data_IF_077119801142
#
_entry.id   IF_077119801142
#
_cell.length_a   1.000
_cell.length_b   1.000
_cell.length_c   1.000
_cell.angle_alpha   90.00
_cell.angle_beta   90.00
_cell.angle_gamma   90.00
#
_symmetry.space_group_name_H-M   'P 1'
#
loop_
_entity.id
_entity.type
_entity.pdbx_description
1 polymer ?
#
# COMPACT_ATOMS: atom_id res chain seq x y z
N UNK A 1 9.33 5.42 -12.63
CA UNK A 1 8.59 5.07 -11.62
C UNK A 1 8.20 3.79 -11.62
N UNK A 2 7.26 3.32 -12.74
CA UNK A 2 6.48 1.67 -12.64
C UNK A 2 7.52 0.95 -13.57
N UNK A 3 8.67 1.15 -13.87
CA UNK A 3 9.79 -0.04 -14.64
C UNK A 3 9.73 -1.32 -13.75
N UNK A 4 10.00 -1.14 -12.80
CA UNK A 4 10.20 -2.26 -11.70
C UNK A 4 8.91 -3.34 -11.50
N UNK A 5 7.58 -2.18 -11.83
CA UNK A 5 6.36 -2.82 -11.62
C UNK A 5 6.14 -3.95 -13.10
N UNK A 6 6.20 -3.35 -13.98
CA UNK A 6 5.87 -3.65 -15.05
C UNK A 6 7.22 -4.71 -15.92
N UNK A 7 8.55 -4.75 -15.25
CA UNK A 7 9.10 -6.20 -15.13
C UNK A 7 9.09 -7.11 -14.46
N UNK A 8 7.96 -7.11 -13.48
CA UNK A 8 7.47 -8.06 -12.63
C UNK A 8 6.28 -8.81 -13.03
N UNK A 9 5.29 -8.31 -14.12
CA UNK A 9 4.25 -8.60 -14.26
C UNK A 9 4.45 -9.26 -16.08
N UNK A 10 3.76 -10.28 -16.15
CA UNK A 10 3.18 -10.88 -17.56
C UNK A 10 1.75 -10.40 -18.11
N UNK A 11 1.57 -9.36 -18.42
CA UNK A 11 0.16 -8.97 -18.64
C UNK A 11 -0.98 -9.69 -19.25
N UNK A 12 -0.42 -10.67 -19.91
CA UNK A 12 -0.94 -11.87 -20.93
C UNK A 12 -1.49 -12.85 -19.91
N UNK A 13 -1.08 -12.89 -18.53
CA UNK A 13 -1.40 -14.05 -17.97
C UNK A 13 -2.30 -13.49 -16.35
N UNK A 14 -2.05 -12.40 -16.41
CA UNK A 14 -2.42 -11.37 -15.28
C UNK A 14 -3.59 -10.38 -15.46
N UNK A 15 -4.59 -10.21 -14.89
CA UNK A 15 -5.44 -9.57 -15.03
C UNK A 15 -5.03 -8.17 -13.93
N UNK A 16 -4.04 -8.12 -13.38
CA UNK A 16 -3.67 -6.68 -12.67
C UNK A 16 -3.52 -5.78 -14.00
N UNK A 17 -3.68 -4.30 -13.89
CA UNK A 17 -4.00 -3.14 -14.57
C UNK A 17 -2.43 -3.21 -15.26
N UNK A 18 -2.46 -2.51 -16.64
CA UNK A 18 -0.64 -2.19 -17.01
C UNK A 18 -0.32 -0.90 -16.17
N UNK A 19 1.03 -0.63 -16.13
CA UNK A 19 1.48 0.87 -15.68
C UNK A 19 0.66 1.84 -16.21
N UNK A 20 0.35 1.78 -17.72
CA UNK A 20 -0.53 3.07 -18.27
C UNK A 20 -2.02 2.56 -17.94
N UNK A 21 -2.10 3.58 -16.75
CA UNK A 21 -3.38 4.04 -16.44
C UNK A 21 -4.16 5.50 -16.03
N UNK A 22 -4.91 5.61 -16.30
CA UNK A 22 -5.95 7.11 -16.81
C UNK A 22 -5.23 7.69 -15.47
N UNK A 23 -4.93 8.87 -15.80
CA UNK A 23 -4.66 10.04 -14.65
C UNK A 23 -6.33 10.66 -14.38
N UNK A 24 -6.46 9.97 -12.44
CA UNK A 24 -7.50 9.93 -11.90
C UNK A 24 -7.85 11.77 -11.73
N UNK A 25 -8.20 12.25 -12.57
CA UNK A 25 -8.86 13.46 -11.96
C UNK A 25 -9.74 13.67 -10.45
N UNK A 26 -9.33 13.04 -9.75
CA UNK A 26 -9.78 13.21 -8.26
C UNK A 26 -8.86 14.47 -7.40
N UNK A 27 -9.78 15.38 -6.92
CA UNK A 27 -9.17 16.40 -6.26
C UNK A 27 -8.09 16.42 -4.72
N UNK A 28 -8.91 14.76 -4.79
CA UNK A 28 -8.38 14.34 -3.33
C UNK A 28 -7.52 12.89 -3.17
N UNK A 29 -6.56 12.46 -2.60
CA UNK A 29 -5.34 11.46 -2.90
C UNK A 29 -5.95 10.30 -2.07
N UNK A 30 -5.83 9.23 -3.09
CA UNK A 30 -6.49 8.33 -2.28
C UNK A 30 -5.33 6.94 -1.42
N UNK A 31 -5.70 6.05 -1.13
CA UNK A 31 -5.49 5.19 -0.43
C UNK A 31 -6.11 3.32 -0.01
N UNK A 32 -5.62 2.77 -0.23
CA UNK A 32 -5.81 1.38 -0.65
C UNK A 32 -5.44 0.50 0.35
N UNK A 33 -5.88 -0.50 1.23
CA UNK A 33 -5.38 -1.89 1.90
C UNK A 33 -5.98 -3.09 1.23
N UNK A 34 -4.83 -3.72 0.88
CA UNK A 34 -5.85 -5.24 0.05
C UNK A 34 -4.92 -5.91 0.87
N UNK A 35 -5.86 -6.94 1.18
CA UNK A 35 -5.85 -8.24 1.46
C UNK A 35 -4.76 -9.20 0.98
N UNK A 36 -4.15 -9.39 0.69
CA UNK A 36 -3.38 -10.52 0.09
C UNK A 36 -2.69 -11.59 0.68
N UNK A 37 -3.53 -12.68 0.18
CA UNK A 37 -3.67 -14.05 0.43
C UNK A 37 -2.45 -14.67 -0.52
N UNK A 38 -0.84 -14.69 -0.43
CA UNK A 38 -0.36 -14.75 -1.33
C UNK A 38 0.35 -16.13 -0.67
N UNK A 39 1.38 -16.54 -0.70
CA UNK A 39 2.32 -17.65 0.38
C UNK A 39 2.47 -17.34 1.59
N UNK A 40 2.22 -16.04 2.18
CA UNK A 40 2.00 -16.30 3.07
C UNK A 40 0.87 -14.63 3.28
N UNK A 41 -0.49 -14.87 3.80
CA UNK A 41 -1.40 -13.81 4.40
C UNK A 41 -0.58 -11.97 4.42
N UNK A 42 -1.04 -11.29 3.75
CA UNK A 42 -0.14 -10.40 4.44
C UNK A 42 -1.44 -8.55 3.84
N UNK A 43 -1.48 -7.54 4.17
CA UNK A 43 -1.76 -6.67 3.50
C UNK A 43 -0.77 -5.45 3.27
N UNK A 44 -1.30 -5.22 1.74
CA UNK A 44 -0.63 -4.58 0.78
C UNK A 44 -1.20 -2.55 1.48
N UNK A 45 -0.61 -1.90 2.37
CA UNK A 45 -1.08 -0.96 2.34
C UNK A 45 -0.29 0.26 0.98
N UNK A 46 -1.24 1.07 0.64
CA UNK A 46 -0.87 1.64 -0.56
C UNK A 46 -1.42 3.29 -0.36
N UNK A 47 -0.28 4.15 -0.62
CA UNK A 47 -0.91 5.61 -0.85
C UNK A 47 -0.75 6.53 -2.47
N UNK A 48 -1.69 7.14 -2.82
CA UNK A 48 -1.27 7.68 -3.53
C UNK A 48 -0.35 9.12 -3.84
N UNK A 49 0.77 9.08 -4.43
CA UNK A 49 1.40 9.86 -4.71
C UNK A 49 2.28 10.43 -5.37
N UNK A 50 2.62 11.54 -5.99
CA UNK A 50 3.63 11.55 -6.90
C UNK A 50 2.98 11.04 -8.05
N UNK A 51 1.90 10.48 -8.23
CA UNK A 51 1.45 10.23 -9.63
C UNK A 51 1.30 8.54 -9.56
N UNK A 52 1.87 8.07 -8.63
CA UNK A 52 1.81 5.92 -8.17
C UNK A 52 1.31 6.19 -6.97
N UNK A 53 0.68 4.58 -6.78
CA UNK A 53 0.79 4.16 -5.38
C UNK A 53 1.93 3.67 -4.60
N UNK A 54 2.53 4.43 -4.01
CA UNK A 54 3.83 4.30 -2.52
C UNK A 54 3.06 3.21 -1.99
N UNK A 55 3.69 1.75 -1.83
CA UNK A 55 3.44 0.47 -1.09
C UNK A 55 3.83 -0.20 -0.38
N UNK A 56 3.72 -0.92 0.82
CA UNK A 56 4.36 -1.26 2.03
C UNK A 56 3.36 -2.46 2.37
N UNK A 57 4.09 -3.59 2.15
CA UNK A 57 3.42 -4.91 2.52
C UNK A 57 3.88 -4.64 3.99
N UNK A 58 2.64 -5.33 4.74
CA UNK A 58 2.58 -5.32 6.49
C UNK A 58 1.79 -6.66 6.51
N UNK A 59 2.60 -7.66 7.09
CA UNK A 59 2.30 -9.09 7.78
C UNK A 59 1.62 -9.49 8.18
N UNK A 60 0.44 -7.91 8.94
CA UNK A 60 -0.32 -8.46 9.78
C UNK A 60 -1.68 -7.22 9.61
N UNK A 61 -2.45 -7.18 10.13
CA UNK A 61 -3.39 -5.98 9.91
C UNK A 61 -2.99 -5.12 10.34
N UNK A 62 -3.66 -4.12 9.36
CA UNK A 62 -3.15 -2.24 10.30
C UNK A 62 -3.95 -2.26 11.11
N UNK A 63 -3.21 -1.58 12.45
CA UNK A 63 -3.76 -0.68 13.60
C UNK A 63 -4.73 -0.28 13.43
N UNK A 64 -5.50 -0.24 14.08
CA UNK A 64 -7.38 0.25 14.14
C UNK A 64 -7.13 0.93 14.95
N UNK A 65 -6.46 0.62 16.13
CA UNK A 65 -6.33 1.49 17.26
C UNK A 65 -4.65 2.01 17.89
N UNK A 66 -4.42 2.95 18.65
CA UNK A 66 -3.23 3.36 18.95
C UNK A 66 -2.37 2.46 20.15
N UNK A 67 -1.50 2.40 19.94
CA UNK A 67 -0.50 1.35 20.71
C UNK A 67 -0.25 0.48 20.07
N UNK A 68 -0.87 -0.42 19.04
CA UNK A 68 -0.14 -1.23 18.33
C UNK A 68 1.13 -0.18 17.22
N UNK A 69 2.19 -1.26 16.94
CA UNK A 69 3.15 -1.18 15.70
C UNK A 69 2.98 -2.18 15.07
N UNK A 70 3.27 -1.95 13.86
CA UNK A 70 3.32 -2.96 12.87
C UNK A 70 4.79 -3.02 11.83
N UNK A 71 5.03 -3.66 11.53
CA UNK A 71 6.34 -3.77 10.52
C UNK A 71 5.81 -3.74 8.92
N UNK A 72 5.85 -2.43 8.53
CA UNK A 72 5.62 -2.91 6.94
C UNK A 72 7.15 -2.66 6.13
N UNK A 73 6.48 -3.04 5.28
CA UNK A 73 8.07 -3.06 3.94
C UNK A 73 7.44 -2.84 3.15
N UNK A 74 8.81 -1.91 2.67
CA UNK A 74 8.46 -0.80 1.14
C UNK A 74 8.61 -1.88 -0.27
N UNK A 75 7.84 -1.72 -1.17
CA UNK A 75 7.34 -2.57 -2.27
C UNK A 75 7.91 -1.77 -3.32
N UNK A 76 7.55 -2.35 -4.67
CA UNK A 76 7.68 -1.01 -5.99
C UNK A 76 6.54 -0.59 -5.97
N UNK A 77 7.02 0.49 -6.55
CA UNK A 77 5.39 1.71 -6.73
C UNK A 77 4.40 0.88 -7.86
N UNK A 78 2.61 0.98 -7.93
CA UNK A 78 1.95 0.28 -8.21
C UNK A 78 1.18 1.70 -9.31
N UNK A 79 0.21 1.30 -10.65
CA UNK A 79 0.12 2.50 -11.03
C UNK A 79 -1.39 2.60 -10.49
N UNK A 80 -2.20 3.98 -10.37
CA UNK A 80 -3.11 4.56 -9.71
C UNK A 80 -4.28 3.34 -9.74
N UNK A 81 -4.65 2.80 -11.28
CA UNK A 81 -5.57 1.83 -11.67
C UNK A 81 -5.46 0.41 -10.69
N UNK A 82 -4.79 0.14 -10.13
CA UNK A 82 -4.24 -0.93 -9.18
C UNK A 82 -5.00 -0.91 -7.44
N UNK A 83 -5.44 0.47 -7.50
CA UNK A 83 -6.41 1.02 -6.25
C UNK A 83 -7.74 -0.06 -6.20
N UNK A 84 -8.13 -0.37 -7.27
CA UNK A 84 -9.38 -0.52 -7.71
C UNK A 84 -9.28 -2.34 -7.94
N UNK A 85 -7.90 -2.72 -7.89
CA UNK A 85 -7.97 -4.29 -8.10
C UNK A 85 -8.29 -4.76 -7.02
N UNK A 86 -9.09 -5.73 -7.50
CA UNK A 86 -9.32 -7.27 -6.94
C UNK A 86 -9.46 -8.32 -7.99
N UNK A 87 -8.85 -9.83 -7.20
CA UNK A 87 -9.34 -10.42 -7.70
C UNK A 87 -8.01 -12.08 -7.20
N UNK A 88 -7.61 -12.72 -8.54
CA UNK A 88 -6.69 -13.68 -8.22
C UNK A 88 -5.30 -13.87 -8.95
N UNK A 89 -4.35 -13.30 -8.41
CA UNK A 89 -3.05 -13.26 -9.70
C UNK A 89 -2.79 -15.09 -9.65
N UNK A 90 -2.37 -14.94 -10.89
CA UNK A 90 -2.31 -16.47 -11.05
C UNK A 90 -0.97 -17.20 -10.60
N UNK A 91 -0.94 -18.24 -9.75
CA UNK A 91 0.23 -19.15 -9.59
C UNK A 91 1.34 -19.36 -10.64
N UNK A 92 2.52 -18.96 -10.19
CA UNK A 92 3.89 -18.56 -11.27
C UNK A 92 4.23 -17.37 -11.74
N UNK A 93 3.15 -16.43 -11.80
CA UNK A 93 3.81 -14.90 -11.53
C UNK A 93 3.95 -14.41 -9.99
N UNK A 94 4.59 -12.99 -10.55
CA UNK A 94 5.13 -12.43 -9.11
C UNK A 94 3.81 -11.86 -8.16
N UNK A 95 3.95 -12.43 -6.88
CA UNK A 95 2.81 -11.61 -5.91
C UNK A 95 1.65 -12.77 -6.54
N UNK A 96 1.73 -14.16 -6.84
CA UNK A 96 0.64 -14.83 -6.71
C UNK A 96 -0.25 -15.03 -5.42
N UNK A 97 -1.31 -15.41 -5.76
CA UNK A 97 -2.36 -14.75 -4.28
C UNK A 97 -3.94 -14.53 -4.41
N UNK A 98 -5.10 -14.51 -3.63
CA UNK A 98 -5.60 -13.87 -4.21
C UNK A 98 -5.53 -12.49 -3.47
N UNK A 99 -6.32 -11.24 -3.86
CA UNK A 99 -6.16 -10.08 -3.35
C UNK A 99 -7.62 -9.13 -3.34
N UNK A 100 -8.12 -8.59 -2.71
CA UNK A 100 -9.31 -8.39 -1.94
C UNK A 100 -8.94 -6.70 -1.62
N UNK A 101 -10.39 -5.82 -1.43
CA UNK A 101 -10.08 -4.76 -0.88
C UNK A 101 -10.58 -4.95 0.24
N UNK A 102 -9.52 -4.31 1.50
CA UNK A 102 -9.99 -4.93 2.80
C UNK A 102 -10.10 -3.56 3.50
N UNK A 103 -9.88 -2.46 2.87
CA UNK A 103 -10.28 -0.90 3.04
C UNK A 103 -9.49 0.17 1.82
N UNK A 104 -10.47 1.47 1.95
CA UNK A 104 -9.96 2.38 1.23
C UNK A 104 -10.63 3.65 1.23
N UNK A 105 -9.68 4.67 0.96
CA UNK A 105 -10.60 5.92 1.32
C UNK A 105 -9.72 7.20 0.59
N UNK A 106 -9.77 8.37 1.05
CA UNK A 106 -9.05 9.04 0.79
C UNK A 106 -7.94 9.75 1.95
N UNK A 107 -6.71 10.39 1.81
CA UNK A 107 -6.28 11.08 2.56
C UNK A 107 -5.52 12.37 2.95
N UNK A 108 -5.18 12.69 3.82
CA UNK A 108 -4.30 14.33 3.97
C UNK A 108 -2.94 13.71 4.13
N UNK A 109 -2.17 14.35 3.29
CA UNK A 109 -0.82 14.36 3.76
C UNK A 109 0.00 15.44 4.60
N UNK A 110 0.10 15.21 5.51
CA UNK A 110 0.76 16.17 7.47
C UNK A 110 2.09 16.41 7.11
N UNK A 111 2.84 15.21 6.74
CA UNK A 111 4.34 15.37 6.41
C UNK A 111 4.86 13.90 5.82
N UNK A 112 5.88 14.71 4.71
CA UNK A 112 6.51 13.62 4.23
C UNK A 112 8.12 14.23 4.05
N UNK A 113 8.40 12.86 4.39
CA UNK A 113 10.18 12.90 3.41
C UNK A 113 10.55 11.84 4.01
N UNK A 114 11.98 11.61 3.46
CA UNK A 114 12.54 10.26 3.38
C UNK A 114 12.94 9.19 4.15
N UNK A 115 11.96 9.80 5.79
CA UNK A 115 12.29 8.54 6.31
C UNK A 115 10.90 8.45 7.54
N UNK A 116 9.92 9.17 7.24
CA UNK A 116 8.91 9.64 7.96
C UNK A 116 7.87 10.29 6.97
N UNK A 117 6.32 9.72 6.74
CA UNK A 117 5.44 9.91 6.51
C UNK A 117 4.45 9.57 7.73
N UNK A 118 3.57 11.34 7.72
CA UNK A 118 2.49 11.35 8.47
C UNK A 118 1.01 11.25 7.80
N UNK A 119 0.03 10.90 8.04
CA UNK A 119 -1.22 11.51 7.36
C UNK A 119 -2.46 11.07 8.37
N UNK A 120 -3.07 11.64 7.82
CA UNK A 120 -4.97 11.50 7.86
C UNK A 120 -5.63 10.34 7.01
N UNK A 121 -5.97 9.26 7.42
CA UNK A 121 -6.60 8.39 6.89
C UNK A 121 -8.56 9.07 7.14
N UNK A 122 -8.87 8.73 5.98
CA UNK A 122 -10.10 8.83 5.73
C UNK A 122 -11.05 7.65 5.45
N UNK A 123 -10.74 6.45 6.09
CA UNK A 123 -11.60 5.28 5.28
C UNK A 123 -12.56 4.72 6.30
N UNK A 124 -12.70 3.28 5.99
CA UNK A 124 -13.84 2.56 6.49
C UNK A 124 -13.54 2.29 8.22
N UNK A 125 -12.12 1.50 7.93
CA UNK A 125 -11.53 0.55 8.57
C UNK A 125 -10.36 1.42 9.31
N UNK A 126 -9.76 2.29 8.66
CA UNK A 126 -8.49 2.96 8.99
C UNK A 126 -9.09 4.79 9.51
N UNK A 127 -9.13 5.36 10.67
CA UNK A 127 -9.41 6.93 10.47
C UNK A 127 -8.51 7.17 11.54
N UNK A 128 -8.11 8.55 11.07
CA UNK A 128 -7.51 9.07 11.51
C UNK A 128 -6.16 9.15 11.48
N UNK A 129 -5.17 10.16 12.30
CA UNK A 129 -3.28 10.18 12.25
C UNK A 129 -2.79 8.67 12.07
N UNK A 130 -2.48 8.39 11.35
CA UNK A 130 -1.49 7.50 11.01
C UNK A 130 0.60 7.78 10.52
N UNK A 131 0.77 7.34 11.25
CA UNK A 131 2.48 7.38 10.91
C UNK A 131 3.52 6.13 10.35
N UNK A 132 4.02 6.38 9.38
CA UNK A 132 5.16 5.37 8.62
C UNK A 132 6.55 5.86 8.78
N UNK A 133 7.28 5.47 9.73
CA UNK A 133 8.44 5.98 10.40
C UNK A 133 9.40 4.73 9.72
N UNK A 134 10.69 4.91 8.85
CA UNK A 134 11.52 4.15 8.02
C UNK A 134 12.67 4.05 9.50
N UNK A 135 12.66 2.48 9.45
CA UNK A 135 13.85 1.99 10.47
C UNK A 135 14.50 1.15 9.70
N UNK A 136 16.05 0.80 10.39
CA UNK A 136 17.10 0.04 9.81
C UNK A 136 16.78 -1.78 10.39
N UNK A 137 15.47 -1.78 10.57
CA UNK A 137 14.90 -3.02 11.13
C UNK A 137 14.40 -3.71 9.77
N UNK A 138 14.56 -5.04 9.43
CA UNK A 138 14.13 -5.49 8.15
C UNK A 138 15.42 -6.19 6.99
N UNK A 139 14.80 -6.58 5.94
CA UNK A 139 15.93 -7.03 4.82
C UNK A 139 16.04 -6.06 4.28
N UNK A 140 17.71 -5.15 3.82
CA UNK A 140 17.69 -4.38 2.34
C UNK A 140 17.25 -2.94 2.61
N UNK A 141 17.26 -2.61 3.82
CA UNK A 141 17.07 -1.08 4.64
C UNK A 141 15.64 -0.45 3.91
N UNK A 142 14.77 -1.81 3.44
CA UNK A 142 13.29 -1.19 3.43
C UNK A 142 12.23 -1.04 4.65
N UNK A 143 12.48 -1.50 5.54
CA UNK A 143 11.42 -1.85 6.54
C UNK A 143 11.05 -0.50 7.17
N UNK A 144 9.82 -0.22 7.43
CA UNK A 144 9.12 0.57 8.11
C UNK A 144 8.16 0.49 9.18
N UNK A 145 8.07 1.36 10.45
CA UNK A 145 7.16 1.63 11.56
C UNK A 145 6.00 1.82 11.47
N UNK A 146 4.69 1.53 11.06
CA UNK A 146 3.43 1.52 10.96
C UNK A 146 2.42 1.58 12.05
N UNK A 147 2.07 2.62 12.16
CA UNK A 147 1.08 2.78 13.36
C UNK A 147 0.66 3.62 13.70
N UNK A 148 -0.81 3.80 14.41
CA UNK A 148 -1.98 5.16 14.41
C UNK A 148 -1.08 5.62 15.60
N UNK A 149 -1.59 7.42 15.68
CA UNK A 149 -1.00 8.12 16.70
C UNK A 149 -2.19 8.28 17.41
N UNK A 150 -1.69 8.54 19.06
CA UNK A 150 -2.75 8.87 20.01
C UNK A 150 -3.39 9.85 19.86
N UNK A 151 -4.71 10.30 20.05
CA UNK A 151 -5.39 11.07 19.61
C UNK A 151 -5.65 11.64 21.42
N UNK A 152 -4.84 12.79 21.02
CA UNK A 152 -4.42 13.65 23.08
C UNK A 152 -6.06 13.96 23.44
#
# INVERSE_FOLDING_TARGET
MLEEYEKKRDFNKTSEPPARGEEKNSDKPVFVVQRHDATNLHYDFRLEMDGVLKSWAVPKEPPKSPGTRRLAIETEDHPLGYADFEGEIPEGQYGAGRVEIWDRGTFELLKRNEKEIIITLHGEELEGDYVLIKTKYGKEDKGWLFFKKKTG
#
